data_IF_690904876154
#
_entry.id   IF_690904876154
#
_cell.length_a   1.000
_cell.length_b   1.000
_cell.length_c   1.000
_cell.angle_alpha   90.00
_cell.angle_beta   90.00
_cell.angle_gamma   90.00
#
_symmetry.space_group_name_H-M   'P 1'
#
loop_
_entity.id
_entity.type
_entity.pdbx_description
1 polymer ?
#
# COMPACT_ATOMS: atom_id res chain seq x y z
N UNK A 1 -31.37 -20.78 -2.84
CA UNK A 1 -29.97 -19.11 -2.35
C UNK A 1 -30.98 -18.10 -2.44
N UNK A 2 -31.80 -17.79 -3.49
CA UNK A 2 -32.13 -16.45 -3.68
C UNK A 2 -32.79 -16.80 -2.50
N UNK A 3 -33.95 -17.32 -2.32
CA UNK A 3 -34.92 -17.64 -0.91
C UNK A 3 -34.30 -17.50 0.19
N UNK A 4 -33.02 -17.76 0.74
CA UNK A 4 -32.53 -17.76 1.77
C UNK A 4 -32.13 -16.76 2.21
N UNK A 5 -31.41 -15.79 1.15
CA UNK A 5 -31.19 -14.57 0.97
C UNK A 5 -32.29 -13.43 1.37
N UNK A 6 -33.41 -13.42 0.95
CA UNK A 6 -34.58 -13.14 1.15
C UNK A 6 -34.44 -12.83 2.54
N UNK A 7 -34.83 -14.34 3.38
CA UNK A 7 -34.86 -14.35 4.59
C UNK A 7 -34.17 -14.07 5.77
N UNK A 8 -32.61 -13.65 4.89
CA UNK A 8 -31.79 -13.16 5.96
C UNK A 8 -31.60 -11.87 6.10
N UNK A 9 -31.89 -11.41 4.77
CA UNK A 9 -31.91 -9.79 5.11
C UNK A 9 -32.81 -9.05 5.85
N UNK A 10 -34.71 -10.06 5.42
CA UNK A 10 -35.70 -9.48 6.35
C UNK A 10 -35.14 -9.83 8.04
N UNK A 11 -34.33 -10.83 8.71
CA UNK A 11 -33.32 -10.89 9.92
C UNK A 11 -33.24 -10.13 10.21
N UNK A 12 -32.14 -9.25 9.30
CA UNK A 12 -31.50 -8.30 10.09
C UNK A 12 -32.25 -6.63 10.10
N UNK A 13 -33.07 -6.56 9.04
CA UNK A 13 -34.32 -5.79 9.29
C UNK A 13 -34.80 -5.69 10.79
N UNK A 14 -35.66 -6.44 11.74
CA UNK A 14 -35.72 -6.85 12.70
C UNK A 14 -34.97 -6.94 13.61
N UNK A 15 -33.51 -7.77 13.37
CA UNK A 15 -32.50 -7.25 14.59
C UNK A 15 -31.79 -5.93 14.48
N UNK A 16 -32.04 -5.27 13.69
CA UNK A 16 -31.10 -3.50 13.51
C UNK A 16 -29.61 -3.88 13.42
N UNK A 17 -28.65 -2.54 13.79
CA UNK A 17 -27.84 -2.21 13.97
C UNK A 17 -27.12 -2.78 15.30
N UNK A 18 -26.19 -3.87 15.70
CA UNK A 18 -25.70 -4.42 17.17
C UNK A 18 -24.36 -3.41 17.03
N UNK A 19 -23.77 -3.81 18.34
CA UNK A 19 -22.31 -3.66 18.97
C UNK A 19 -21.93 -3.81 18.36
N UNK A 20 -21.72 -5.71 17.32
CA UNK A 20 -21.10 -6.00 16.90
C UNK A 20 -20.84 -5.46 15.19
N UNK A 21 -21.76 -5.03 14.85
CA UNK A 21 -21.73 -4.50 13.70
C UNK A 21 -20.67 -3.01 13.31
N UNK A 22 -20.90 -2.36 14.99
CA UNK A 22 -19.86 -1.33 15.29
C UNK A 22 -18.65 -1.80 15.01
N UNK A 23 -17.96 -2.59 15.78
CA UNK A 23 -17.03 -2.88 15.74
C UNK A 23 -16.04 -3.50 14.68
N UNK A 24 -17.06 -4.40 13.75
CA UNK A 24 -16.65 -4.20 12.27
C UNK A 24 -16.33 -3.09 11.38
N UNK A 25 -17.20 -1.83 11.80
CA UNK A 25 -17.29 -0.58 10.93
C UNK A 25 -16.23 0.01 11.25
N UNK A 26 -15.54 0.21 12.61
CA UNK A 26 -14.62 0.62 13.30
C UNK A 26 -13.51 0.20 12.66
N UNK A 27 -13.21 -1.21 12.34
CA UNK A 27 -11.99 -1.67 11.78
C UNK A 27 -12.00 -1.20 10.55
N UNK A 28 -12.80 -1.48 9.93
CA UNK A 28 -12.83 -0.97 8.34
C UNK A 28 -12.78 0.87 8.56
N UNK A 29 -13.25 1.29 9.17
CA UNK A 29 -12.65 2.99 9.21
C UNK A 29 -11.26 2.79 9.35
N UNK A 30 -10.56 1.98 10.89
CA UNK A 30 -9.62 2.22 10.92
C UNK A 30 -8.72 1.68 9.94
N UNK A 31 -8.82 1.00 8.94
CA UNK A 31 -7.72 0.51 7.83
C UNK A 31 -8.36 0.94 6.88
N UNK A 32 -9.17 1.93 6.76
CA UNK A 32 -9.16 2.70 5.40
C UNK A 32 -8.49 4.26 5.75
N UNK A 33 -8.14 4.54 7.60
CA UNK A 33 -7.44 5.68 7.58
C UNK A 33 -5.94 5.44 7.35
N UNK A 34 -5.04 4.13 7.54
CA UNK A 34 -4.12 3.31 7.21
C UNK A 34 -3.95 3.39 6.24
N UNK A 35 -4.76 2.58 5.43
CA UNK A 35 -4.34 2.81 3.56
C UNK A 35 -3.86 3.57 3.26
N UNK A 36 -4.18 4.59 2.48
CA UNK A 36 -3.44 5.59 2.24
C UNK A 36 -1.95 5.49 2.27
N UNK A 37 -2.00 5.39 3.09
CA UNK A 37 -0.47 5.26 3.86
C UNK A 37 0.67 4.45 3.16
N UNK A 38 -0.17 2.94 3.23
CA UNK A 38 0.56 1.85 2.15
C UNK A 38 0.52 2.41 0.73
N UNK A 39 -0.78 2.77 0.42
CA UNK A 39 -0.71 2.50 -1.35
C UNK A 39 -0.40 3.98 -2.07
N UNK A 40 -0.36 5.30 -1.28
CA UNK A 40 0.08 6.81 -2.07
C UNK A 40 1.30 7.12 -2.17
N UNK A 41 1.99 6.30 -0.58
CA UNK A 41 3.25 6.77 -0.09
C UNK A 41 4.45 6.47 -1.07
N UNK A 42 4.44 5.62 -2.41
CA UNK A 42 5.05 5.88 -2.85
C UNK A 42 5.61 7.65 -4.01
N UNK A 43 4.52 8.64 -3.13
CA UNK A 43 4.72 9.75 -4.24
C UNK A 43 5.71 10.30 -3.45
N UNK A 44 5.89 10.35 -1.98
CA UNK A 44 6.95 10.82 -1.28
C UNK A 44 8.20 10.02 -0.85
N UNK A 45 8.27 8.85 -1.58
CA UNK A 45 9.67 7.90 -0.99
C UNK A 45 10.45 8.17 -2.46
N UNK A 46 9.90 7.78 -3.54
CA UNK A 46 10.07 8.19 -5.14
C UNK A 46 9.77 8.79 -6.14
N UNK A 47 9.67 10.41 -5.72
CA UNK A 47 9.56 11.94 -5.98
C UNK A 47 10.70 11.99 -7.12
N UNK A 48 9.79 12.51 -8.22
CA UNK A 48 10.70 13.37 -9.08
C UNK A 48 11.64 14.27 -9.08
N UNK A 49 12.74 13.86 -8.40
CA UNK A 49 13.78 15.03 -7.90
C UNK A 49 14.92 15.41 -9.00
N UNK A 50 15.06 16.34 -9.39
CA UNK A 50 16.45 16.76 -10.00
C UNK A 50 18.03 16.52 -9.59
N UNK A 51 18.28 15.70 -10.74
CA UNK A 51 19.70 15.51 -10.57
C UNK A 51 20.84 15.40 -11.12
N UNK A 52 21.84 15.85 -10.46
CA UNK A 52 23.60 16.45 -11.43
C UNK A 52 24.34 14.67 -11.44
N UNK A 53 24.96 15.12 -12.81
CA UNK A 53 26.05 13.82 -12.90
C UNK A 53 27.21 14.34 -11.52
N UNK A 54 28.03 13.19 -10.70
CA UNK A 54 28.94 13.39 -10.32
C UNK A 54 30.12 13.18 -10.75
N UNK A 55 30.72 14.07 -11.29
CA UNK A 55 32.05 13.38 -12.84
C UNK A 55 33.20 14.12 -11.79
N UNK A 56 34.09 13.48 -12.14
CA UNK A 56 35.73 13.81 -11.26
C UNK A 56 36.32 14.96 -11.81
N UNK A 57 36.95 15.54 -11.03
CA UNK A 57 37.58 17.04 -11.23
C UNK A 57 38.30 17.21 -12.86
N UNK A 58 37.94 18.12 -13.54
CA UNK A 58 38.56 17.99 -15.09
C UNK A 58 37.73 17.60 -16.21
N UNK A 59 36.65 17.17 -15.56
CA UNK A 59 35.33 16.97 -16.45
C UNK A 59 34.64 17.72 -16.93
N UNK A 60 33.80 17.81 -18.48
CA UNK A 60 33.05 18.70 -18.44
C UNK A 60 31.62 17.87 -18.91
N UNK A 61 30.55 18.66 -17.76
CA UNK A 61 29.37 18.18 -17.84
C UNK A 61 28.35 18.72 -18.51
N UNK A 62 27.63 18.05 -20.21
CA UNK A 62 26.78 18.72 -20.12
C UNK A 62 25.77 19.47 -19.50
N UNK A 63 25.06 20.18 -19.46
CA UNK A 63 23.53 20.58 -18.42
C UNK A 63 22.07 19.76 -19.60
N UNK A 64 22.41 19.82 -21.01
CA UNK A 64 21.53 19.22 -21.23
C UNK A 64 21.53 17.51 -21.46
N UNK A 65 22.74 16.68 -21.15
CA UNK A 65 22.38 15.30 -21.10
C UNK A 65 23.07 14.89 -19.18
N UNK A 66 22.29 14.69 -18.81
CA UNK A 66 22.62 14.54 -16.98
C UNK A 66 23.32 12.50 -16.66
N UNK A 67 23.13 11.90 -17.97
CA UNK A 67 23.42 10.91 -18.38
C UNK A 67 24.96 10.14 -18.55
N UNK A 68 26.15 11.80 -19.11
CA UNK A 68 27.02 11.18 -19.18
C UNK A 68 27.86 12.68 -19.11
N UNK A 69 29.22 12.51 -19.02
CA UNK A 69 30.40 13.42 -18.84
C UNK A 69 31.06 13.20 -19.72
N UNK A 70 32.18 14.32 -20.33
CA UNK A 70 33.15 14.22 -21.08
C UNK A 70 34.59 14.56 -20.75
N UNK A 71 35.40 14.28 -21.00
CA UNK A 71 36.98 14.24 -20.72
C UNK A 71 37.57 13.84 -21.35
N UNK A 72 39.12 14.92 -21.23
CA UNK A 72 39.99 15.18 -22.65
C UNK A 72 41.06 14.13 -22.12
N UNK A 73 40.90 13.30 -23.47
CA UNK A 73 42.12 12.44 -23.10
C UNK A 73 43.33 12.79 -23.30
N UNK A 74 44.12 13.30 -22.58
CA UNK A 74 45.37 13.55 -22.09
C UNK A 74 46.65 13.03 -23.52
N UNK A 75 46.38 12.01 -23.78
CA UNK A 75 47.29 10.85 -25.21
C UNK A 75 46.86 11.18 -26.61
N UNK A 76 46.04 11.38 -26.52
CA UNK A 76 45.25 11.44 -27.94
C UNK A 76 44.39 13.41 -28.46
N UNK A 77 44.32 14.02 -26.99
CA UNK A 77 43.60 15.47 -27.34
C UNK A 77 42.00 15.28 -27.42
N UNK A 78 41.90 14.30 -27.33
CA UNK A 78 40.31 14.22 -27.95
C UNK A 78 39.25 13.91 -27.22
N UNK A 79 38.01 14.78 -27.26
CA UNK A 79 36.96 14.22 -26.17
C UNK A 79 36.21 13.38 -25.86
N UNK A 80 36.38 12.72 -25.24
CA UNK A 80 35.43 10.97 -24.55
C UNK A 80 34.52 11.24 -23.70
N UNK A 81 33.71 10.35 -24.42
CA UNK A 81 32.16 10.88 -24.16
C UNK A 81 32.01 9.31 -22.93
N UNK A 82 31.87 9.52 -21.66
CA UNK A 82 32.15 8.48 -20.52
C UNK A 82 30.17 8.55 -19.58
N UNK A 83 29.86 7.28 -19.76
CA UNK A 83 28.47 7.58 -18.66
C UNK A 83 28.60 7.26 -17.27
N UNK A 84 27.69 8.39 -16.41
CA UNK A 84 28.07 8.63 -15.49
C UNK A 84 27.31 7.91 -14.67
N UNK A 85 27.96 7.13 -13.80
CA UNK A 85 27.62 5.97 -12.35
C UNK A 85 27.54 6.75 -11.53
N UNK A 86 27.60 7.93 -10.82
CA UNK A 86 26.95 8.52 -9.73
C UNK A 86 26.44 9.76 -9.78
N UNK A 87 25.16 10.39 -9.20
CA UNK A 87 24.37 11.24 -9.42
C UNK A 87 24.23 11.66 -8.19
N UNK A 88 24.48 13.31 -8.25
CA UNK A 88 24.15 14.36 -6.87
C UNK A 88 22.77 14.75 -6.74
N UNK A 89 22.00 14.44 -5.97
CA UNK A 89 20.45 14.24 -5.88
C UNK A 89 20.19 15.79 -5.40
N UNK A 90 18.96 16.85 -5.39
CA UNK A 90 19.09 17.87 -5.13
C UNK A 90 18.13 17.56 -3.78
N UNK A 91 18.52 17.72 -2.47
CA UNK A 91 18.63 17.47 -1.08
C UNK A 91 17.88 19.05 -0.89
N UNK A 92 17.16 19.96 -1.43
CA UNK A 92 16.72 20.88 -0.33
C UNK A 92 15.09 20.76 -0.16
N UNK A 93 14.98 19.30 -0.34
CA UNK A 93 13.50 19.66 -0.01
C UNK A 93 13.41 17.56 0.73
N UNK A 94 14.22 17.14 0.68
CA UNK A 94 14.32 15.68 0.77
C UNK A 94 15.26 15.20 1.67
N UNK A 95 15.83 14.54 2.56
CA UNK A 95 17.09 14.40 3.28
C UNK A 95 17.43 13.31 2.12
N UNK A 96 16.65 12.05 2.43
CA UNK A 96 17.01 10.77 1.42
C UNK A 96 15.86 11.09 0.96
N UNK A 97 15.54 9.95 -0.55
CA UNK A 97 14.71 9.69 -1.22
C UNK A 97 15.11 7.86 -1.79
N UNK A 98 14.45 7.09 -2.22
CA UNK A 98 14.17 6.08 -2.48
C UNK A 98 15.68 6.09 -3.84
N UNK A 99 15.18 7.44 -4.31
CA UNK A 99 16.05 7.65 -5.88
C UNK A 99 17.40 7.84 -5.29
N UNK A 100 17.87 8.91 -4.32
CA UNK A 100 19.21 8.92 -3.78
C UNK A 100 20.00 7.63 -3.27
N UNK A 101 19.60 7.38 -2.81
CA UNK A 101 19.80 6.08 -1.81
C UNK A 101 20.17 4.83 -2.98
N UNK A 102 19.38 4.79 -4.20
CA UNK A 102 19.96 3.85 -4.86
C UNK A 102 20.54 4.01 -6.08
N UNK A 103 20.75 5.08 -6.23
CA UNK A 103 21.26 6.06 -7.51
C UNK A 103 20.23 5.53 -8.53
N UNK A 104 19.31 5.51 -8.40
CA UNK A 104 18.14 5.80 -9.56
C UNK A 104 18.51 6.98 -10.86
N UNK A 105 18.73 7.26 -11.36
CA UNK A 105 19.02 8.08 -12.49
C UNK A 105 18.76 7.45 -13.83
N UNK A 106 18.45 8.12 -14.82
CA UNK A 106 18.97 7.94 -16.78
C UNK A 106 17.98 6.46 -16.58
N UNK A 107 19.23 5.40 -17.02
CA UNK A 107 18.94 4.27 -17.53
C UNK A 107 18.08 3.46 -16.36
N UNK A 108 18.23 3.64 -14.86
CA UNK A 108 17.69 3.26 -13.90
C UNK A 108 16.25 3.87 -13.11
N UNK A 109 15.58 5.14 -13.72
CA UNK A 109 14.83 6.06 -13.32
C UNK A 109 13.71 5.27 -13.42
N UNK A 110 13.51 4.08 -13.93
CA UNK A 110 12.32 3.57 -14.17
C UNK A 110 11.78 2.22 -13.17
N UNK A 111 13.11 1.75 -12.38
CA UNK A 111 12.73 1.39 -11.13
C UNK A 111 12.03 2.14 -9.96
N UNK A 112 11.91 3.81 -9.76
CA UNK A 112 11.56 4.49 -9.27
C UNK A 112 9.97 4.32 -9.16
N UNK A 113 9.69 5.17 -10.63
CA UNK A 113 8.49 4.47 -11.02
C UNK A 113 7.70 3.61 -10.57
N UNK A 114 8.30 1.77 -11.00
CA UNK A 114 7.93 0.87 -10.94
C UNK A 114 7.61 0.38 -9.20
N UNK A 115 7.87 1.29 -8.46
CA UNK A 115 7.70 0.86 -7.39
C UNK A 115 5.89 1.42 -6.68
N UNK A 116 5.50 2.49 -7.30
CA UNK A 116 4.05 2.58 -7.48
C UNK A 116 3.11 1.62 -7.93
N UNK A 117 3.45 1.65 -9.27
CA UNK A 117 3.15 0.22 -10.01
C UNK A 117 3.18 -0.64 -9.78
N UNK A 118 3.85 -1.39 -8.91
CA UNK A 118 4.14 -2.60 -8.50
C UNK A 118 2.76 -2.93 -7.29
N UNK A 119 2.85 -1.58 -6.64
CA UNK A 119 1.90 -1.69 -5.09
C UNK A 119 0.67 -1.56 -6.10
N UNK A 120 0.19 -1.36 -6.73
CA UNK A 120 -1.03 -0.83 -7.66
C UNK A 120 -1.74 -2.49 -8.32
N UNK A 121 -0.40 -2.76 -9.05
CA UNK A 121 -0.57 -4.23 -9.97
C UNK A 121 -0.90 -5.20 -8.68
N UNK A 122 0.33 -5.46 -7.71
CA UNK A 122 -0.04 -6.13 -6.49
C UNK A 122 -1.90 -6.12 -5.90
N UNK A 123 -2.64 -4.91 -6.02
CA UNK A 123 -3.54 -4.44 -5.72
C UNK A 123 -4.84 -5.03 -6.89
N UNK A 124 -4.37 -5.18 -7.56
CA UNK A 124 -5.36 -5.37 -9.09
C UNK A 124 -5.13 -7.06 -8.69
N UNK A 125 -4.26 -8.17 -9.22
CA UNK A 125 -4.28 -9.21 -8.79
C UNK A 125 -5.22 -9.61 -7.61
N UNK A 126 -4.35 -8.84 -6.18
CA UNK A 126 -5.81 -9.37 -5.05
C UNK A 126 -7.04 -8.91 -5.28
N UNK A 127 -7.19 -7.94 -5.37
CA UNK A 127 -8.74 -8.02 -5.72
C UNK A 127 -9.10 -9.11 -6.78
N UNK A 128 -8.33 -9.19 -7.83
CA UNK A 128 -9.25 -10.67 -8.91
C UNK A 128 -8.90 -11.83 -8.01
N UNK A 129 -7.62 -12.48 -7.11
CA UNK A 129 -8.42 -13.40 -6.36
C UNK A 129 -8.95 -13.15 -5.47
N UNK A 130 -9.47 -12.71 -4.53
CA UNK A 130 -9.66 -12.22 -3.46
C UNK A 130 -11.03 -12.95 -3.21
N UNK A 131 -12.00 -12.53 -4.33
CA UNK A 131 -13.32 -13.34 -4.87
C UNK A 131 -13.54 -15.06 -4.54
N UNK A 132 -12.19 -15.72 -5.07
CA UNK A 132 -12.18 -17.54 -5.29
C UNK A 132 -11.63 -17.44 -3.83
N UNK A 133 -10.41 -16.66 -2.73
CA UNK A 133 -9.93 -17.43 -2.18
C UNK A 133 -10.84 -17.03 -0.52
N UNK A 134 -11.74 -15.88 -0.64
CA UNK A 134 -12.96 -15.73 0.68
C UNK A 134 -13.96 -16.60 0.18
N UNK A 135 -14.34 -16.79 -0.64
CA UNK A 135 -15.27 -18.42 -0.75
C UNK A 135 -14.81 -19.61 -0.31
N UNK A 136 -13.52 -20.03 -0.39
CA UNK A 136 -13.08 -21.37 -0.02
C UNK A 136 -12.54 -21.41 1.21
N UNK A 137 -11.72 -19.93 1.53
CA UNK A 137 -11.22 -20.14 3.16
C UNK A 137 -11.94 -18.80 3.90
N UNK A 138 -12.68 -18.50 3.72
CA UNK A 138 -13.72 -17.29 5.06
C UNK A 138 -12.89 -16.08 4.41
N UNK A 139 -13.61 -14.93 5.09
CA UNK A 139 -13.86 -13.36 4.57
C UNK A 139 -12.74 -13.35 5.79
N UNK A 140 -13.13 -13.90 6.80
CA UNK A 140 -11.99 -13.56 8.25
C UNK A 140 -10.65 -14.02 7.76
N UNK A 141 -10.12 -15.00 7.60
CA UNK A 141 -9.07 -15.79 7.18
C UNK A 141 -8.37 -14.88 6.08
N UNK A 142 -9.06 -14.51 5.03
CA UNK A 142 -7.93 -14.01 4.31
C UNK A 142 -8.39 -12.42 4.50
N UNK A 143 -8.71 -11.79 5.31
CA UNK A 143 -8.43 -10.25 6.04
C UNK A 143 -7.23 -10.21 7.06
N UNK A 144 -7.28 -11.13 7.93
CA UNK A 144 -5.93 -11.44 8.60
C UNK A 144 -4.91 -12.34 7.54
N UNK A 145 -4.94 -12.36 6.65
CA UNK A 145 -3.94 -12.89 5.92
C UNK A 145 -3.16 -11.63 5.74
N UNK A 146 -3.99 -10.85 4.87
CA UNK A 146 -3.99 -9.93 4.07
C UNK A 146 -3.47 -8.72 5.25
N UNK A 147 -3.74 -8.56 6.42
CA UNK A 147 -2.98 -7.90 7.65
C UNK A 147 -1.81 -8.14 7.97
N UNK A 148 -1.43 -9.53 8.29
CA UNK A 148 -0.25 -10.10 8.36
C UNK A 148 0.80 -9.68 7.04
N UNK A 149 0.31 -9.69 6.10
CA UNK A 149 1.39 -9.15 4.52
C UNK A 149 1.78 -7.73 5.14
N UNK A 150 0.81 -6.80 5.23
CA UNK A 150 1.21 -5.55 5.58
C UNK A 150 1.54 -5.39 6.95
N UNK A 151 2.19 -5.78 7.76
CA UNK A 151 2.31 -5.92 9.09
C UNK A 151 3.74 -6.25 8.55
N UNK A 152 4.49 -7.28 8.02
CA UNK A 152 5.78 -7.37 7.42
C UNK A 152 6.07 -6.36 6.16
N UNK A 153 5.72 -5.64 5.60
CA UNK A 153 5.76 -4.64 4.93
C UNK A 153 6.84 -3.71 5.68
N UNK A 154 6.67 -3.45 7.28
CA UNK A 154 7.51 -2.60 8.09
C UNK A 154 9.32 -3.17 7.76
N UNK A 155 9.44 -4.21 7.33
CA UNK A 155 10.72 -4.66 7.33
C UNK A 155 11.45 -3.69 6.09
N UNK A 156 10.68 -3.36 5.01
CA UNK A 156 11.40 -2.55 3.56
C UNK A 156 11.65 -1.37 4.35
N UNK A 157 11.94 -1.06 5.52
CA UNK A 157 12.41 0.22 5.94
C UNK A 157 14.11 -0.17 6.43
N UNK A 158 14.72 -1.37 5.98
CA UNK A 158 15.32 -1.71 6.29
C UNK A 158 16.37 -3.30 5.53
N UNK A 159 15.58 -3.31 3.87
CA UNK A 159 15.84 -3.50 3.26
C UNK A 159 16.95 -2.94 2.06
N UNK A 160 18.38 -3.33 2.12
CA UNK A 160 19.14 -2.56 1.02
C UNK A 160 19.13 -2.96 -0.21
N UNK A 161 18.23 -3.89 -0.76
CA UNK A 161 18.18 -3.46 -2.51
C UNK A 161 16.70 -3.43 -2.85
N UNK A 162 17.17 -2.55 -3.61
CA UNK A 162 15.81 -2.06 -4.77
C UNK A 162 14.90 -3.72 -5.27
N UNK A 163 15.49 -4.39 -5.60
CA UNK A 163 15.03 -5.52 -6.28
C UNK A 163 14.00 -6.02 -5.38
N UNK A 164 14.62 -6.21 -4.15
CA UNK A 164 13.54 -7.00 -3.29
C UNK A 164 12.66 -5.62 -2.37
N UNK A 165 13.25 -4.64 -2.63
CA UNK A 165 11.43 -3.85 -2.17
C UNK A 165 10.92 -3.70 -3.17
N UNK A 166 10.43 -3.66 -4.41
CA UNK A 166 10.23 -3.77 -5.41
C UNK A 166 8.85 -4.91 -5.37
N UNK A 167 9.77 -6.27 -4.88
CA UNK A 167 8.68 -7.63 -4.58
C UNK A 167 8.10 -7.40 -3.09
N UNK A 168 8.75 -6.64 -2.23
CA UNK A 168 7.46 -6.51 -1.13
C UNK A 168 7.17 -5.93 -1.61
N UNK A 169 7.05 -4.86 -2.02
CA UNK A 169 5.23 -3.53 -2.99
C UNK A 169 4.70 -4.74 -3.54
N UNK A 170 5.03 -5.16 -4.54
CA UNK A 170 3.80 -6.33 -4.91
C UNK A 170 3.07 -7.16 -3.86
N UNK A 171 3.72 -7.93 -3.37
CA UNK A 171 3.15 -8.13 -1.93
C UNK A 171 2.34 -7.47 -0.81
N UNK A 172 2.58 -6.32 -0.60
CA UNK A 172 1.97 -5.51 0.13
C UNK A 172 0.80 -4.67 -0.71
N UNK A 173 0.47 -4.40 -1.87
CA UNK A 173 -0.35 -4.15 -2.93
C UNK A 173 -1.39 -5.10 -2.55
N UNK A 174 -1.30 -7.08 -3.01
CA UNK A 174 -1.52 -7.76 -2.35
C UNK A 174 -2.60 -8.41 -1.44
N UNK A 175 -1.82 -8.30 -0.58
CA UNK A 175 -2.26 -8.27 1.08
C UNK A 175 -3.27 -6.89 1.47
N UNK A 176 -2.90 -5.81 0.78
CA UNK A 176 -3.73 -4.22 0.94
C UNK A 176 -4.90 -4.63 0.51
N UNK A 177 -5.05 -4.94 -0.41
CA UNK A 177 -6.12 -5.16 -1.37
C UNK A 177 -7.25 -6.42 -0.72
N UNK A 178 -6.69 -7.76 -0.24
CA UNK A 178 -7.21 -9.15 0.39
C UNK A 178 -7.65 -7.75 1.69
N UNK A 179 -7.49 -7.42 2.51
CA UNK A 179 -7.70 -6.80 3.40
C UNK A 179 -8.97 -5.73 3.04
N UNK A 180 -8.61 -5.01 2.03
CA UNK A 180 -9.77 -3.97 1.89
C UNK A 180 -11.15 -4.97 0.92
N UNK A 181 -10.96 -5.80 0.95
CA UNK A 181 -12.22 -6.62 -0.31
C UNK A 181 -12.91 -7.01 0.91
N UNK A 182 -12.44 -8.07 1.77
CA UNK A 182 -12.97 -8.92 2.84
C UNK A 182 -13.34 -7.64 3.92
N UNK A 183 -12.85 -6.87 4.25
CA UNK A 183 -13.52 -6.01 5.35
C UNK A 183 -14.63 -5.34 5.11
N UNK A 184 -14.68 -4.66 3.69
CA UNK A 184 -15.77 -4.20 2.91
C UNK A 184 -17.24 -5.16 2.78
N UNK A 185 -17.06 -6.29 1.79
CA UNK A 185 -17.84 -7.15 1.94
C UNK A 185 -18.41 -7.82 3.09
N UNK A 186 -17.81 -7.79 4.42
CA UNK A 186 -17.79 -8.53 5.88
C UNK A 186 -18.68 -7.30 6.10
N UNK A 187 -18.33 -5.98 6.43
CA UNK A 187 -18.97 -4.93 6.80
C UNK A 187 -20.79 -4.65 6.20
N UNK A 188 -21.02 -5.25 4.77
CA UNK A 188 -22.23 -4.98 3.68
C UNK A 188 -23.16 -6.10 4.20
N UNK A 189 -22.74 -7.36 4.83
CA UNK A 189 -23.49 -8.53 4.98
C UNK A 189 -23.86 -8.56 6.80
N UNK A 190 -23.50 -7.60 7.25
CA UNK A 190 -24.17 -7.60 8.71
C UNK A 190 -24.79 -6.82 8.72
N UNK A 191 -24.90 -5.23 8.23
CA UNK A 191 -25.31 -4.05 8.26
C UNK A 191 -26.97 -4.49 6.67
N UNK A 192 -27.92 -3.73 7.81
CA UNK A 192 -29.15 -3.91 7.26
C UNK A 192 -28.92 -3.02 5.86
N UNK A 193 -30.08 -4.01 4.94
CA UNK A 193 -29.93 -3.62 3.34
C UNK A 193 -30.31 -2.08 3.29
N UNK A 194 -31.31 -1.20 4.05
CA UNK A 194 -31.20 0.13 3.93
C UNK A 194 -30.41 1.05 4.26
N UNK A 195 -29.33 0.70 4.86
CA UNK A 195 -27.99 1.48 6.11
C UNK A 195 -26.31 1.22 4.51
N UNK A 196 -26.82 -0.07 4.01
CA UNK A 196 -25.63 -0.38 3.34
C UNK A 196 -24.65 0.61 2.36
N UNK A 197 -25.33 1.66 1.78
CA UNK A 197 -24.96 2.72 0.72
C UNK A 197 -24.66 4.10 2.12
N UNK A 198 -24.89 4.16 2.92
CA UNK A 198 -24.60 5.23 4.13
C UNK A 198 -22.85 4.53 4.51
N UNK A 199 -23.10 3.44 4.96
CA UNK A 199 -22.09 3.28 5.56
C UNK A 199 -20.51 2.55 4.73
N UNK A 200 -21.50 2.36 3.37
CA UNK A 200 -20.04 2.57 2.56
C UNK A 200 -19.43 3.58 2.03
N UNK A 201 -20.34 4.93 1.92
CA UNK A 201 -20.02 5.99 1.58
C UNK A 201 -19.33 6.46 3.11
N UNK A 202 -19.72 6.78 4.07
CA UNK A 202 -18.79 6.79 5.44
C UNK A 202 -17.29 6.20 5.58
N UNK A 203 -17.04 4.74 5.10
CA UNK A 203 -15.84 4.41 4.96
C UNK A 203 -14.91 5.28 4.14
N UNK A 204 -15.48 6.38 3.32
CA UNK A 204 -14.14 6.90 2.35
C UNK A 204 -13.52 8.41 3.33
N UNK A 205 -14.64 8.70 4.28
CA UNK A 205 -13.81 10.14 5.45
C UNK A 205 -12.69 9.56 6.25
N UNK A 206 -12.85 8.36 6.40
CA UNK A 206 -11.20 8.03 7.46
C UNK A 206 -9.82 7.92 5.83
N UNK A 207 -10.62 7.62 4.99
CA UNK A 207 -9.49 7.57 3.91
C UNK A 207 -8.78 8.87 3.64
N UNK A 208 -10.09 9.89 2.93
CA UNK A 208 -9.37 11.15 2.53
C UNK A 208 -8.76 12.01 4.57
N UNK A 209 -9.17 12.12 5.41
CA UNK A 209 -8.51 11.93 6.57
C UNK A 209 -6.88 11.32 6.60
N UNK A 210 -6.65 9.94 6.15
CA UNK A 210 -5.42 9.11 5.81
C UNK A 210 -4.69 10.08 5.31
N UNK A 211 -5.49 9.97 4.05
CA UNK A 211 -4.39 11.01 2.94
C UNK A 211 -3.72 12.00 2.99
N UNK A 212 -4.51 13.03 3.78
CA UNK A 212 -3.88 14.33 4.57
C UNK A 212 -3.16 14.44 5.58
N UNK A 213 -3.18 13.10 6.64
CA UNK A 213 -2.40 13.07 7.48
C UNK A 213 -1.06 12.28 6.98
N UNK A 214 -1.04 11.51 5.84
CA UNK A 214 0.24 10.90 5.12
C UNK A 214 1.12 12.41 4.80
N UNK A 215 0.02 13.23 4.18
CA UNK A 215 1.04 14.54 3.95
C UNK A 215 1.43 15.35 5.08
N UNK A 216 0.75 15.26 5.58
CA UNK A 216 1.40 15.91 7.21
C UNK A 216 2.97 15.32 7.91
N UNK A 217 2.87 13.82 7.44
CA UNK A 217 3.86 13.11 7.73
C UNK A 217 4.93 13.18 7.17
N UNK A 218 4.47 13.60 5.69
CA UNK A 218 5.79 13.74 4.67
C UNK A 218 6.26 15.06 4.91
N UNK A 219 5.75 15.79 5.00
CA UNK A 219 6.31 17.09 5.50
C UNK A 219 7.50 17.37 6.63
N UNK A 220 7.12 16.13 7.73
CA UNK A 220 8.09 16.52 9.00
C UNK A 220 9.19 15.65 8.67
N UNK A 221 8.70 14.07 7.85
CA UNK A 221 9.50 13.23 7.73
C UNK A 221 10.25 13.10 6.28
N UNK A 222 11.56 13.63 6.31
CA UNK A 222 11.92 14.21 5.34
C UNK A 222 13.00 12.82 4.81
N UNK A 223 12.90 11.74 5.76
CA UNK A 223 13.68 10.63 4.98
C UNK A 223 12.91 9.52 4.55
N UNK A 224 13.19 8.73 3.82
CA UNK A 224 12.11 8.06 3.22
C UNK A 224 12.02 6.58 3.92
N UNK A 225 13.24 6.24 4.51
CA UNK A 225 13.03 5.35 5.38
C UNK A 225 12.42 5.27 6.66
N UNK A 226 12.46 6.63 7.47
CA UNK A 226 11.72 6.76 8.65
C UNK A 226 10.67 7.24 8.17
N UNK A 227 9.64 7.48 6.93
CA UNK A 227 8.45 7.49 6.58
C UNK A 227 7.63 6.34 6.48
N UNK A 228 8.23 5.70 5.82
CA UNK A 228 8.03 4.31 5.70
C UNK A 228 7.92 3.45 7.09
N UNK A 229 8.45 3.61 7.67
CA UNK A 229 8.25 2.93 9.25
C UNK A 229 7.01 3.63 10.07
N UNK A 230 7.24 5.28 9.88
CA UNK A 230 6.07 5.70 10.68
C UNK A 230 4.44 5.57 10.26
N UNK A 231 4.78 5.43 8.83
CA UNK A 231 3.40 4.98 8.12
C UNK A 231 2.70 3.26 8.28
N UNK A 232 3.83 2.51 8.33
CA UNK A 232 3.88 0.99 8.50
C UNK A 232 3.14 0.88 10.05
N UNK A 233 4.49 1.05 11.15
CA UNK A 233 3.98 0.99 12.71
C UNK A 233 2.09 1.17 12.72
N UNK A 234 1.63 1.94 12.68
CA UNK A 234 0.25 1.92 12.77
C UNK A 234 -0.77 0.91 12.41
N UNK A 235 -0.47 -0.06 11.52
CA UNK A 235 -0.82 -1.19 11.01
C UNK A 235 -0.82 -2.57 12.17
N UNK A 236 0.46 -2.25 13.26
CA UNK A 236 -0.01 -3.51 14.84
C UNK A 236 -1.15 -3.30 15.36
N UNK A 237 -1.57 -2.28 14.83
CA UNK A 237 -3.02 -2.20 15.60
C UNK A 237 -3.96 -2.99 14.96
N UNK A 238 -3.97 -3.43 13.88
CA UNK A 238 -4.52 -4.44 13.22
C UNK A 238 -5.05 -5.65 13.75
N UNK A 239 -3.71 -5.88 14.65
CA UNK A 239 -3.29 -7.19 15.40
C UNK A 239 -4.71 -8.03 16.04
N UNK A 240 -4.95 -6.79 17.00
CA UNK A 240 -6.16 -7.65 17.85
C UNK A 240 -7.41 -7.91 17.12
N UNK A 241 -7.68 -7.28 15.45
CA UNK A 241 -8.62 -7.96 14.81
C UNK A 241 -8.61 -9.21 14.57
N UNK A 242 -7.66 -10.56 14.93
CA UNK A 242 -7.44 -11.53 14.57
C UNK A 242 -8.26 -12.50 15.33
N UNK A 243 -8.54 -11.85 16.30
CA UNK A 243 -9.58 -12.23 17.58
C UNK A 243 -10.50 -11.69 18.04
N UNK A 244 -10.93 -10.55 17.92
CA UNK A 244 -12.00 -9.98 17.51
C UNK A 244 -12.92 -10.06 16.55
N UNK A 245 -12.37 -9.98 15.50
CA UNK A 245 -13.39 -10.39 14.29
C UNK A 245 -14.09 -11.80 13.81
N UNK A 246 -15.28 -12.39 14.18
CA UNK A 246 -15.86 -13.22 13.49
C UNK A 246 -16.01 -13.83 12.27
N UNK A 247 -16.12 -14.77 11.50
CA UNK A 247 -16.36 -15.13 10.17
C UNK A 247 -17.67 -14.28 9.89
N UNK A 248 -18.03 -14.74 9.00
CA UNK A 248 -18.91 -14.18 7.76
C UNK A 248 -20.23 -15.09 8.23
N UNK A 249 -21.38 -14.66 8.76
CA UNK A 249 -22.64 -15.13 8.71
C UNK A 249 -22.82 -16.22 7.97
N UNK A 250 -23.25 -15.68 6.77
CA UNK A 250 -23.63 -16.04 5.20
C UNK A 250 -22.46 -17.27 4.75
N UNK A 251 -21.33 -16.84 5.07
CA UNK A 251 -20.58 -18.20 4.78
C UNK A 251 -20.74 -19.32 5.72
N UNK A 252 -20.57 -19.16 6.94
CA UNK A 252 -20.76 -20.39 7.97
C UNK A 252 -22.34 -20.83 7.83
N UNK A 253 -23.24 -20.26 6.87
CA UNK A 253 -24.57 -21.19 7.21
C UNK A 253 -24.06 -21.53 5.81
N UNK A 254 -23.63 -21.19 4.52
CA UNK A 254 -23.46 -21.97 3.46
C UNK A 254 -22.62 -23.29 3.26
N UNK A 255 -21.72 -23.06 4.25
CA UNK A 255 -20.68 -24.16 4.71
C UNK A 255 -21.15 -25.26 5.76
N UNK A 256 -22.36 -24.92 6.10
CA UNK A 256 -22.95 -26.02 6.81
C UNK A 256 -22.88 -26.06 8.27
N UNK A 257 -22.43 -24.89 8.79
CA UNK A 257 -21.75 -24.82 9.95
C UNK A 257 -22.82 -24.44 10.81
N UNK A 258 -24.47 -24.43 10.80
CA UNK A 258 -25.28 -23.33 11.39
C UNK A 258 -25.76 -23.11 12.83
N UNK A 259 -24.76 -23.90 13.51
CA UNK A 259 -24.88 -23.22 15.12
C UNK A 259 -24.17 -22.41 15.02
N UNK A 260 -23.07 -21.97 14.43
CA UNK A 260 -22.53 -20.38 14.53
C UNK A 260 -22.81 -19.37 13.97
N UNK A 261 -23.84 -19.44 12.69
CA UNK A 261 -24.22 -18.41 12.01
C UNK A 261 -25.52 -18.05 12.27
N UNK A 262 -26.42 -19.07 13.38
CA UNK A 262 -27.82 -18.34 14.11
C UNK A 262 -27.40 -17.45 15.02
#
# INVERSE_FOLDING_TARGET
ITTMVGDFDELLSRLGTGRWTALIFSVACLRAFLGPGQALTGAFMAPLIDYTCRAPEGALTNFSDKCTYQMLNSNTGSIETHQCEAWDFDNSTWTSTLNSEFNLACGSSHLASSFSSLYMMGGVFGATFNSLLCDVYGRKTMFCLGASINLLCVLVAWLPSIGIILVFRFITGFGGALMFDCISILSMEIVEPRLRPTMSMTVWIPWVLGTMTLGGLASVFRDWRTLHMVVSLPYLLMIPTFWLLDESPRWLIVKGSRTKGL
#
